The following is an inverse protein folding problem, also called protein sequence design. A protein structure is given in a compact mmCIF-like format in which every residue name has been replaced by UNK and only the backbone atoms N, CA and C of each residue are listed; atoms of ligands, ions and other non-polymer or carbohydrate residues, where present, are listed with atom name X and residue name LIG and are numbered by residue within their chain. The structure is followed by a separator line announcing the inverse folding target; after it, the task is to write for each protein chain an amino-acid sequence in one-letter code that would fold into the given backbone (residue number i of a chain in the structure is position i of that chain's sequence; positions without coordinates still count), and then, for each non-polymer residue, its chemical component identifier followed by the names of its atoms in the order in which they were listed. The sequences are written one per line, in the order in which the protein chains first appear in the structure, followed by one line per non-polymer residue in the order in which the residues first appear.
data_IF_237455616814
#
_entry.id   IF_237455616814
#
_cell.length_a   1.000
_cell.length_b   1.000
_cell.length_c   1.000
_cell.angle_alpha   90.00
_cell.angle_beta   90.00
_cell.angle_gamma   90.00
#
_symmetry.space_group_name_H-M   'P 1'
#
loop_
_entity.id
_entity.type
_entity.pdbx_description
1 polymer ?
#
# COMPACT_ATOMS: atom_id res chain seq x y z
N UNK A 1 43.41 -29.36 -26.82
CA UNK A 1 42.57 -29.13 -27.98
C UNK A 1 42.28 -27.71 -28.00
N UNK A 2 42.41 -26.79 -26.89
CA UNK A 2 42.65 -25.43 -27.23
C UNK A 2 43.58 -24.67 -27.30
N UNK A 3 44.61 -25.15 -27.19
CA UNK A 3 45.94 -24.74 -27.84
C UNK A 3 45.75 -24.40 -29.79
N UNK A 4 44.86 -25.31 -30.82
CA UNK A 4 45.40 -25.26 -31.94
C UNK A 4 44.38 -23.99 -32.89
N UNK A 5 43.73 -23.11 -31.81
CA UNK A 5 42.59 -22.51 -32.41
C UNK A 5 43.51 -20.92 -32.32
N UNK A 6 44.71 -20.91 -31.80
CA UNK A 6 45.43 -19.62 -31.42
C UNK A 6 46.40 -19.41 -32.75
N UNK A 7 46.26 -20.44 -33.86
CA UNK A 7 47.68 -20.17 -34.78
C UNK A 7 47.23 -18.17 -35.46
N UNK A 8 48.49 -17.96 -35.51
CA UNK A 8 48.93 -16.89 -35.83
C UNK A 8 47.94 -16.08 -37.05
N UNK A 9 47.02 -16.25 -37.53
CA UNK A 9 46.06 -15.97 -38.58
C UNK A 9 45.41 -14.94 -38.39
N UNK A 10 46.08 -13.60 -38.73
CA UNK A 10 45.61 -12.17 -38.29
C UNK A 10 43.54 -12.33 -38.70
N UNK A 11 43.25 -12.75 -39.89
CA UNK A 11 41.62 -12.70 -40.14
C UNK A 11 40.59 -13.95 -39.23
N UNK A 12 41.48 -14.91 -39.14
CA UNK A 12 40.81 -15.62 -38.07
C UNK A 12 40.62 -14.51 -36.73
N UNK A 13 41.66 -14.20 -35.90
CA UNK A 13 41.28 -13.16 -35.05
C UNK A 13 40.31 -11.89 -35.33
N UNK A 14 40.48 -11.25 -36.62
CA UNK A 14 39.44 -10.42 -36.70
C UNK A 14 37.92 -10.53 -36.74
N UNK A 15 37.85 -11.74 -37.28
CA UNK A 15 36.24 -12.52 -37.15
C UNK A 15 35.86 -13.01 -35.84
N UNK A 16 36.49 -13.13 -35.22
CA UNK A 16 36.25 -13.42 -33.88
C UNK A 16 36.06 -12.80 -32.75
N UNK A 17 36.71 -11.39 -33.06
CA UNK A 17 36.65 -10.11 -32.06
C UNK A 17 35.30 -9.95 -32.53
N UNK A 18 34.76 -10.05 -34.19
CA UNK A 18 33.13 -9.36 -34.52
C UNK A 18 32.25 -9.86 -34.15
N UNK A 19 32.58 -11.21 -34.04
CA UNK A 19 31.47 -12.07 -34.07
C UNK A 19 30.99 -12.32 -31.98
N UNK A 20 32.21 -12.09 -30.99
CA UNK A 20 32.11 -12.11 -29.93
C UNK A 20 32.03 -10.38 -29.44
N UNK A 21 32.08 -9.35 -29.62
CA UNK A 21 31.78 -7.98 -29.44
C UNK A 21 30.11 -7.78 -29.84
N UNK A 22 29.81 -8.29 -31.51
CA UNK A 22 28.69 -8.20 -31.27
C UNK A 22 27.49 -9.05 -30.77
N UNK A 23 27.89 -10.71 -30.17
CA UNK A 23 27.31 -11.51 -29.42
C UNK A 23 27.01 -10.85 -28.21
N UNK A 24 28.30 -10.06 -27.71
CA UNK A 24 28.45 -9.67 -25.99
C UNK A 24 27.70 -8.30 -26.19
N UNK A 25 27.64 -7.38 -27.41
CA UNK A 25 26.41 -6.67 -27.17
C UNK A 25 24.94 -6.84 -27.16
N UNK A 26 24.79 -7.61 -27.88
CA UNK A 26 23.22 -8.35 -28.16
C UNK A 26 22.89 -9.11 -26.69
N UNK A 27 23.63 -9.60 -26.25
CA UNK A 27 23.36 -10.03 -24.67
C UNK A 27 23.37 -9.38 -24.15
N UNK A 28 24.22 -8.25 -23.80
CA UNK A 28 23.75 -7.18 -23.02
C UNK A 28 23.07 -6.48 -23.31
N UNK A 29 22.19 -6.21 -24.30
CA UNK A 29 21.30 -5.68 -24.58
C UNK A 29 19.66 -6.40 -23.80
N UNK A 30 19.62 -7.47 -24.17
CA UNK A 30 18.59 -8.73 -24.05
C UNK A 30 18.31 -8.61 -22.40
N UNK A 31 19.82 -8.81 -21.72
CA UNK A 31 19.89 -8.81 -20.37
C UNK A 31 19.16 -7.62 -19.68
N UNK A 32 19.62 -6.44 -20.07
CA UNK A 32 19.17 -5.32 -19.65
C UNK A 32 17.73 -4.79 -19.99
N UNK A 33 17.46 -5.70 -21.23
CA UNK A 33 15.79 -4.98 -21.44
C UNK A 33 14.77 -6.09 -20.37
N UNK A 34 15.40 -7.24 -20.19
CA UNK A 34 14.86 -8.14 -18.98
C UNK A 34 14.79 -7.61 -18.21
N UNK A 35 15.90 -6.92 -17.54
CA UNK A 35 16.15 -6.56 -16.08
C UNK A 35 15.07 -5.32 -16.01
N UNK A 36 14.72 -4.17 -17.08
CA UNK A 36 14.23 -3.32 -16.62
C UNK A 36 12.94 -3.60 -16.97
N UNK A 37 12.49 -4.69 -17.51
CA UNK A 37 10.73 -5.32 -17.73
C UNK A 37 10.66 -5.81 -15.85
N UNK A 38 11.22 -6.48 -15.48
CA UNK A 38 10.78 -7.04 -14.00
C UNK A 38 10.85 -6.06 -13.21
N UNK A 39 11.97 -5.04 -13.44
CA UNK A 39 11.68 -3.43 -12.20
C UNK A 39 10.01 -3.07 -12.99
N UNK A 40 9.85 -2.58 -13.85
CA UNK A 40 8.60 -1.73 -14.07
C UNK A 40 7.24 -3.07 -14.01
N UNK A 41 7.99 -4.12 -13.59
CA UNK A 41 6.85 -5.18 -13.37
C UNK A 41 6.46 -5.31 -11.90
N UNK A 42 6.94 -4.82 -10.86
CA UNK A 42 7.45 -4.65 -9.68
C UNK A 42 6.74 -3.31 -8.77
N UNK A 43 6.67 -2.49 -9.74
CA UNK A 43 6.49 -1.57 -9.48
C UNK A 43 5.03 -1.09 -10.26
N UNK A 44 4.31 -1.51 -10.83
CA UNK A 44 3.17 -1.87 -11.41
C UNK A 44 2.10 -2.60 -10.16
N UNK A 45 2.56 -3.95 -10.26
CA UNK A 45 1.91 -4.68 -8.91
C UNK A 45 2.16 -3.62 -7.79
N UNK A 46 3.17 -3.40 -6.85
CA UNK A 46 3.04 -2.67 -5.76
C UNK A 46 1.97 -1.66 -6.26
N UNK A 47 2.54 -0.54 -7.12
CA UNK A 47 1.88 0.43 -7.13
C UNK A 47 -0.07 0.45 -7.66
N UNK A 48 0.31 0.13 -8.85
CA UNK A 48 -1.15 -0.09 -9.18
C UNK A 48 -2.24 -1.20 -9.56
N UNK A 49 -1.56 -2.27 -9.05
CA UNK A 49 -2.47 -3.60 -8.64
C UNK A 49 -2.41 -4.07 -7.30
N UNK A 50 -1.82 -4.42 -6.36
CA UNK A 50 -1.95 -4.66 -5.03
C UNK A 50 -2.08 -3.76 -4.11
N UNK A 51 -2.05 -2.45 -4.12
CA UNK A 51 -1.71 -1.35 -3.42
C UNK A 51 -3.52 -0.69 -3.25
N UNK A 52 -3.85 -0.52 -4.29
CA UNK A 52 -5.05 0.10 -4.62
C UNK A 52 -6.25 -1.28 -4.24
N UNK A 53 -6.15 -2.33 -4.12
CA UNK A 53 -7.05 -3.19 -3.91
C UNK A 53 -7.19 -3.50 -2.47
N UNK A 54 -6.10 -3.34 -1.98
CA UNK A 54 -5.70 -3.32 -0.40
C UNK A 54 -6.52 -2.09 0.38
N UNK A 55 -6.72 -0.93 -0.40
CA UNK A 55 -7.30 0.35 0.23
C UNK A 55 -8.92 -0.30 -0.06
N UNK A 56 -9.13 -0.97 -0.85
CA UNK A 56 -11.11 -0.68 -1.75
C UNK A 56 -11.17 -1.91 -0.68
N UNK A 57 -10.35 -3.69 -0.41
CA UNK A 57 -10.95 -3.89 1.03
C UNK A 57 -10.88 -3.49 2.20
N UNK A 58 -10.07 -2.70 2.37
CA UNK A 58 -10.17 -1.79 3.65
C UNK A 58 -11.58 -0.82 3.57
N UNK A 59 -11.74 -0.13 3.12
CA UNK A 59 -12.97 0.83 2.48
C UNK A 59 -13.88 0.04 2.18
N UNK A 60 -14.12 -1.10 1.61
CA UNK A 60 -15.38 -1.93 2.33
C UNK A 60 -15.97 -2.81 3.68
N UNK A 61 -14.48 -2.86 4.71
CA UNK A 61 -14.72 -3.17 5.96
C UNK A 61 -15.11 -2.08 6.83
N UNK A 62 -14.55 -0.75 6.20
CA UNK A 62 -14.88 0.72 6.96
C UNK A 62 -16.30 0.78 6.89
N UNK A 63 -16.64 0.82 5.48
CA UNK A 63 -17.93 1.20 5.05
C UNK A 63 -19.36 0.10 5.66
N UNK A 64 -18.73 -1.21 6.03
CA UNK A 64 -20.10 -1.98 6.45
C UNK A 64 -19.97 -1.86 8.39
N UNK A 65 -19.08 -1.46 8.78
CA UNK A 65 -18.99 -0.90 10.23
C UNK A 65 -19.70 0.30 9.95
N UNK A 66 -19.56 1.28 9.28
CA UNK A 66 -20.24 2.52 9.08
C UNK A 66 -21.70 2.49 9.27
N UNK A 67 -22.44 1.58 7.67
CA UNK A 67 -23.92 1.06 8.21
C UNK A 67 -24.33 0.63 8.96
N UNK A 68 -22.91 -0.48 9.68
CA UNK A 68 -24.06 -0.59 11.06
C UNK A 68 -23.81 -0.28 11.70
N UNK A 69 -23.35 1.38 12.52
CA UNK A 69 -23.57 2.65 13.60
C UNK A 69 -24.57 2.82 12.92
N UNK A 70 -24.83 3.61 11.71
CA UNK A 70 -25.94 4.12 11.10
C UNK A 70 -27.43 3.43 12.27
N UNK A 71 -27.07 1.76 11.47
CA UNK A 71 -28.32 1.09 11.71
C UNK A 71 -28.58 1.13 13.13
N UNK A 72 -27.74 1.05 13.82
CA UNK A 72 -27.48 0.70 15.71
C UNK A 72 -28.03 1.91 15.59
N UNK A 73 -27.76 3.28 15.37
CA UNK A 73 -27.89 4.45 16.26
C UNK A 73 -29.28 4.57 15.61
N UNK A 74 -29.52 4.65 14.36
CA UNK A 74 -31.06 4.78 13.61
C UNK A 74 -32.13 3.66 14.82
N UNK A 75 -31.99 2.59 14.99
CA UNK A 75 -32.95 1.85 16.28
C UNK A 75 -32.78 2.44 17.71
N UNK A 76 -31.72 3.27 17.88
CA UNK A 76 -31.72 4.29 19.31
C UNK A 76 -32.54 5.26 19.38
N UNK A 77 -32.94 5.59 18.01
CA UNK A 77 -34.25 7.04 17.93
C UNK A 77 -35.26 6.55 17.34
N UNK A 78 -36.55 7.48 18.26
CA UNK A 78 -37.54 7.06 18.08
C UNK A 78 -38.03 7.18 16.12
N UNK A 79 -38.51 6.58 15.81
CA UNK A 79 -38.73 6.63 13.84
C UNK A 79 -39.73 7.75 14.05
N UNK A 80 -40.45 8.56 14.63
CA UNK A 80 -40.66 9.99 14.48
C UNK A 80 -39.58 10.96 15.04
N UNK A 81 -38.76 10.70 15.37
CA UNK A 81 -37.43 11.84 15.44
C UNK A 81 -36.88 12.13 14.39
N UNK A 82 -36.16 13.75 13.97
CA UNK A 82 -35.50 13.76 12.81
C UNK A 82 -34.14 12.87 13.05
N UNK A 83 -33.11 12.91 14.26
CA UNK A 83 -32.23 11.92 14.04
C UNK A 83 -32.51 10.65 13.61
N UNK A 84 -33.59 9.94 13.39
CA UNK A 84 -33.69 8.81 13.08
C UNK A 84 -33.21 8.75 11.66
N UNK A 85 -34.10 9.91 10.57
CA UNK A 85 -34.30 9.75 9.26
C UNK A 85 -32.85 10.22 8.59
N UNK A 86 -31.66 11.14 9.70
CA UNK A 86 -30.30 11.37 9.22
C UNK A 86 -29.38 9.77 9.79
N UNK A 87 -29.61 9.26 10.44
CA UNK A 87 -29.25 7.94 10.17
C UNK A 87 -29.31 6.71 9.33
N UNK A 88 -30.53 6.91 8.74
CA UNK A 88 -31.35 6.14 7.68
C UNK A 88 -30.11 6.81 6.23
N UNK A 89 -30.04 7.85 6.34
CA UNK A 89 -29.61 8.39 5.05
C UNK A 89 -28.09 8.51 5.23
N UNK A 90 -27.90 8.42 6.43
CA UNK A 90 -26.19 7.93 6.53
C UNK A 90 -25.93 6.55 6.17
N UNK A 91 -26.90 5.48 6.58
CA UNK A 91 -26.90 3.77 5.99
C UNK A 91 -26.81 4.24 4.54
N UNK A 92 -27.70 4.90 4.00
CA UNK A 92 -28.36 4.97 2.24
C UNK A 92 -26.54 5.24 1.76
N UNK A 93 -25.99 6.59 2.57
CA UNK A 93 -25.19 6.60 1.67
C UNK A 93 -23.47 5.66 1.83
N UNK A 94 -23.48 5.75 3.12
CA UNK A 94 -22.25 4.74 3.34
C UNK A 94 -22.66 3.04 2.23
N UNK A 95 -23.85 2.67 2.55
CA UNK A 95 -24.67 1.71 0.80
C UNK A 95 -23.74 1.88 -0.37
N UNK A 96 -24.03 3.03 -0.68
CA UNK A 96 -23.95 3.68 -2.07
C UNK A 96 -22.23 3.77 -1.94
N UNK A 97 -21.28 3.86 -0.72
CA UNK A 97 -19.67 4.09 -1.07
C UNK A 97 -19.39 2.80 -1.16
N UNK A 98 -20.22 1.68 -0.37
CA UNK A 98 -19.20 0.31 0.11
C UNK A 98 -19.69 -0.55 -1.18
N UNK A 99 -20.58 -0.31 -2.08
CA UNK A 99 -21.21 -1.05 -3.25
C UNK A 99 -20.06 -0.34 -4.39
N UNK A 100 -19.72 0.70 -4.34
CA UNK A 100 -18.78 1.53 -5.50
C UNK A 100 -17.14 0.98 -4.91
N UNK A 101 -16.87 0.73 -4.09
CA UNK A 101 -15.77 -0.05 -3.69
C UNK A 101 -15.70 -1.67 -4.33
N UNK A 102 -16.51 -2.31 -3.90
CA UNK A 102 -16.98 -3.48 -3.78
C UNK A 102 -16.92 -3.47 -5.77
N UNK A 103 -17.62 -2.97 -6.36
CA UNK A 103 -17.16 -2.48 -8.21
C UNK A 103 -15.83 -2.55 -8.29
N UNK A 104 -15.30 -1.61 -7.50
CA UNK A 104 -13.61 -1.04 -8.22
C UNK A 104 -12.74 -2.13 -7.54
N UNK A 105 -13.00 -3.54 -6.63
CA UNK A 105 -12.57 -4.57 -6.25
C UNK A 105 -12.96 -5.53 -7.46
N UNK A 106 -13.54 -5.54 -8.19
CA UNK A 106 -13.98 -6.46 -8.78
C UNK A 106 -13.51 -6.23 -9.66
N UNK A 107 -13.41 -4.98 -10.65
CA UNK A 107 -12.58 -4.67 -11.64
C UNK A 107 -11.25 -4.67 -11.69
N UNK A 108 -10.38 -4.71 -10.34
CA UNK A 108 -9.23 -4.67 -10.43
C UNK A 108 -8.52 -6.15 -9.93
N UNK A 109 -9.73 -7.16 -10.12
CA UNK A 109 -9.10 -8.57 -10.10
C UNK A 109 -8.21 -8.94 -10.89
N UNK A 110 -7.08 -9.30 -9.77
CA UNK A 110 -5.98 -9.49 -11.03
C UNK A 110 -4.84 -10.64 -10.69
N UNK A 111 -5.75 -11.19 -9.20
CA UNK A 111 -4.92 -12.60 -8.82
C UNK A 111 -5.90 -13.91 -9.01
N UNK A 112 -7.12 -13.56 -10.03
CA UNK A 112 -8.24 -14.74 -10.29
C UNK A 112 -8.75 -15.05 -9.34
N UNK A 113 -9.40 -16.05 -8.46
CA UNK A 113 -9.88 -16.84 -7.78
C UNK A 113 -9.84 -16.44 -6.11
N UNK A 114 -8.66 -16.20 -5.48
CA UNK A 114 -7.95 -15.84 -4.44
C UNK A 114 -8.60 -14.28 -4.00
N UNK A 115 -8.81 -13.50 -4.97
CA UNK A 115 -9.75 -12.34 -4.90
C UNK A 115 -11.36 -12.43 -5.21
N UNK A 116 -11.83 -13.31 -6.39
CA UNK A 116 -13.13 -13.23 -7.09
C UNK A 116 -14.05 -14.04 -5.51
N UNK A 117 -13.10 -14.94 -5.28
CA UNK A 117 -14.47 -15.51 -4.42
C UNK A 117 -14.87 -14.81 -2.89
N UNK A 118 -13.94 -14.03 -2.13
CA UNK A 118 -13.98 -13.08 -1.44
C UNK A 118 -15.10 -12.07 -1.80
N UNK A 119 -14.60 -11.60 -3.09
CA UNK A 119 -15.63 -10.39 -3.56
C UNK A 119 -16.96 -11.08 -3.77
N UNK A 120 -16.93 -11.91 -4.33
CA UNK A 120 -18.06 -12.57 -5.21
C UNK A 120 -19.44 -13.09 -3.27
N UNK A 121 -18.63 -13.69 -2.26
CA UNK A 121 -19.15 -13.97 -1.11
C UNK A 121 -19.62 -12.48 -0.57
N UNK A 122 -18.72 -11.28 -0.40
CA UNK A 122 -19.07 -10.06 -0.03
C UNK A 122 -20.64 -9.52 -0.66
N UNK A 123 -20.40 -9.86 -1.62
CA UNK A 123 -21.90 -9.05 -2.93
C UNK A 123 -22.96 -10.11 -2.12
N UNK A 124 -23.16 -11.26 -2.11
CA UNK A 124 -24.15 -11.86 -1.38
C UNK A 124 -24.15 -11.44 0.09
N UNK A 125 -23.03 -11.58 1.08
CA UNK A 125 -23.84 -11.17 2.53
C UNK A 125 -24.25 -9.97 2.34
N UNK A 126 -23.78 -8.70 1.63
CA UNK A 126 -24.08 -7.57 1.54
C UNK A 126 -25.73 -7.63 1.29
N UNK A 127 -25.81 -8.15 0.52
CA UNK A 127 -27.48 -8.11 -0.13
C UNK A 127 -28.61 -8.69 1.48
N UNK A 128 -27.97 -10.10 1.96
CA UNK A 128 -28.42 -10.53 2.88
C UNK A 128 -28.69 -9.41 4.13
N UNK A 129 -27.65 -8.79 4.44
CA UNK A 129 -27.50 -7.75 5.36
C UNK A 129 -28.48 -6.78 5.35
N UNK A 130 -28.09 -6.35 4.12
CA UNK A 130 -29.17 -4.83 3.76
C UNK A 130 -31.10 -5.09 4.10
N UNK A 131 -31.44 -6.80 3.88
CA UNK A 131 -32.58 -6.77 4.00
C UNK A 131 -32.78 -7.23 5.02
N UNK A 132 -31.66 -8.08 5.99
CA UNK A 132 -31.88 -8.20 7.35
C UNK A 132 -32.12 -6.92 8.37
N UNK A 133 -31.52 -5.73 7.92
CA UNK A 133 -31.72 -4.42 8.35
C UNK A 133 -33.06 -3.71 7.99
N UNK A 134 -33.29 -3.92 6.38
CA UNK A 134 -34.69 -3.58 6.15
C UNK A 134 -35.66 -3.94 7.34
N UNK A 135 -35.37 -5.17 7.60
CA UNK A 135 -36.58 -6.32 8.05
C UNK A 135 -36.61 -5.63 9.79
N UNK A 136 -35.35 -5.41 10.54
CA UNK A 136 -35.34 -4.59 11.91
C UNK A 136 -36.03 -3.58 12.05
N UNK A 137 -35.51 -2.07 10.61
CA UNK A 137 -36.80 -0.99 10.64
C UNK A 137 -37.73 -0.90 10.58
N UNK A 138 -38.57 -2.08 9.89
CA UNK A 138 -40.01 -2.67 9.95
C UNK A 138 -40.78 -2.75 11.33
N UNK A 139 -40.02 -3.41 12.05
CA UNK A 139 -40.26 -3.78 13.23
C UNK A 139 -40.29 -2.65 14.28
N UNK A 140 -38.93 -1.91 14.16
CA UNK A 140 -38.70 -1.07 14.55
C UNK A 140 -40.10 0.02 14.40
N UNK A 141 -40.54 0.44 13.40
CA UNK A 141 -41.51 1.24 12.84
C UNK A 141 -42.79 0.90 13.65
N UNK A 142 -42.92 -0.87 13.88
CA UNK A 142 -44.45 -1.27 14.09
C UNK A 142 -44.24 -1.04 15.45
N UNK A 143 -42.67 -0.44 16.27
CA UNK A 143 -43.02 -0.08 17.97
C UNK A 143 -42.74 -1.64 18.66
N UNK A 144 -42.38 -3.01 17.74
CA UNK A 144 -42.17 -4.21 18.51
C UNK A 144 -40.41 -4.14 18.84
N UNK A 145 -40.33 -3.33 20.07
CA UNK A 145 -38.27 -3.67 20.93
C UNK A 145 -38.15 -5.01 20.51
N UNK A 146 -38.60 -6.01 20.64
CA UNK A 146 -38.22 -7.30 20.77
C UNK A 146 -37.79 -7.98 19.79
N UNK A 147 -38.79 -7.91 18.48
CA UNK A 147 -38.20 -8.48 17.30
C UNK A 147 -37.48 -7.37 16.62
N UNK A 148 -37.74 -6.34 16.56
CA UNK A 148 -36.52 -5.16 16.29
C UNK A 148 -35.00 -5.53 16.92
N UNK A 149 -35.00 -6.10 18.12
CA UNK A 149 -33.38 -6.38 18.38
C UNK A 149 -32.78 -7.62 17.97
N UNK A 150 -34.23 -8.66 17.85
CA UNK A 150 -34.48 -9.99 17.46
C UNK A 150 -33.61 -10.11 15.72
N UNK A 151 -34.24 -9.14 14.98
CA UNK A 151 -34.10 -9.42 13.37
C UNK A 151 -32.43 -8.19 13.20
N UNK A 152 -32.13 -6.74 14.31
CA UNK A 152 -30.83 -6.53 14.21
C UNK A 152 -29.60 -7.64 14.53
N UNK A 153 -29.84 -8.36 15.68
CA UNK A 153 -28.99 -9.65 16.02
C UNK A 153 -28.47 -10.68 14.70
N UNK A 154 -29.86 -10.75 13.61
CA UNK A 154 -29.17 -11.60 12.53
C UNK A 154 -28.77 -10.75 11.93
N UNK A 155 -28.97 -9.57 11.51
CA UNK A 155 -28.06 -8.46 10.42
C UNK A 155 -26.97 -8.45 10.94
N UNK A 156 -26.41 -8.70 12.28
CA UNK A 156 -25.06 -8.15 13.17
C UNK A 156 -24.44 -9.20 12.59
N UNK A 157 -25.50 -10.79 13.31
CA UNK A 157 -24.51 -12.05 12.81
C UNK A 157 -23.96 -11.97 11.21
N UNK A 158 -24.47 -11.61 10.38
CA UNK A 158 -24.06 -11.47 9.03
C UNK A 158 -22.93 -10.55 8.65
N UNK A 159 -23.09 -9.83 9.20
CA UNK A 159 -21.91 -8.74 9.14
C UNK A 159 -20.85 -9.64 9.82
N UNK A 160 -20.92 -9.94 11.10
CA UNK A 160 -19.60 -10.58 11.88
C UNK A 160 -19.06 -11.61 11.29
N UNK A 161 -19.77 -12.51 10.80
CA UNK A 161 -19.63 -13.86 10.40
C UNK A 161 -19.45 -14.25 8.73
N UNK A 162 -19.77 -13.06 8.10
CA UNK A 162 -19.90 -13.48 6.39
C UNK A 162 -19.15 -12.46 6.22
N UNK A 163 -19.73 -10.90 6.36
CA UNK A 163 -18.71 -9.52 5.69
C UNK A 163 -17.38 -9.59 6.21
N UNK A 164 -17.10 -9.26 7.32
CA UNK A 164 -15.94 -8.81 7.80
C UNK A 164 -15.12 -9.91 6.98
N UNK A 165 -15.15 -11.23 7.85
CA UNK A 165 -14.63 -12.34 7.39
C UNK A 165 -13.70 -11.82 6.16
N UNK A 166 -14.73 -12.31 4.98
CA UNK A 166 -14.41 -12.18 3.57
C UNK A 166 -13.65 -11.04 2.93
N UNK A 167 -14.44 -9.00 3.63
CA UNK A 167 -13.30 -8.51 3.66
C UNK A 167 -11.89 -8.69 3.80
N UNK A 168 -11.61 -9.24 5.52
CA UNK A 168 -10.29 -9.59 5.70
C UNK A 168 -9.54 -10.62 4.64
N UNK A 169 -10.23 -11.49 3.99
CA UNK A 169 -9.71 -12.91 3.17
C UNK A 169 -9.28 -11.67 2.00
N UNK A 170 -10.01 -10.89 1.16
CA UNK A 170 -9.85 -10.19 0.34
C UNK A 170 -8.52 -9.14 0.61
N UNK A 171 -8.50 -8.53 1.74
CA UNK A 171 -7.44 -7.58 2.39
C UNK A 171 -5.82 -8.54 2.18
N UNK A 172 -6.07 -10.03 2.61
CA UNK A 172 -4.69 -10.48 3.15
C UNK A 172 -4.52 -11.18 1.78
N UNK A 173 -5.62 -11.41 0.75
CA UNK A 173 -4.99 -12.22 -0.27
C UNK A 173 -4.15 -11.18 -1.28
N UNK A 174 -4.28 -9.73 -1.21
CA UNK A 174 -3.98 -8.68 -1.87
C UNK A 174 -2.50 -8.16 -1.79
N UNK A 175 -2.61 -8.13 0.26
CA UNK A 175 -1.71 -8.25 1.10
C UNK A 175 -0.04 -9.05 0.71
N UNK A 176 -0.82 -10.51 0.76
CA UNK A 176 0.12 -11.33 0.91
C UNK A 176 0.98 -11.32 -0.72
N UNK A 177 0.05 -11.03 -1.77
CA UNK A 177 0.59 -10.72 -2.50
C UNK A 177 2.05 -9.78 -3.34
N UNK A 178 1.37 -8.16 -2.31
CA UNK A 178 1.90 -7.32 -2.52
C UNK A 178 3.60 -7.74 -1.68
N UNK A 179 3.56 -8.11 -0.62
CA UNK A 179 4.86 -8.54 0.13
C UNK A 179 5.60 -9.52 -0.35
N UNK A 180 4.97 -10.44 -1.22
CA UNK A 180 5.67 -11.50 -1.46
C UNK A 180 6.57 -11.13 -3.07
N UNK A 181 5.76 -9.83 -4.16
CA UNK A 181 6.25 -9.39 -5.26
C UNK A 181 7.81 -8.28 -4.73
N UNK A 182 7.29 -7.71 -3.51
CA UNK A 182 8.04 -6.65 -2.76
C UNK A 182 9.55 -7.04 -2.63
N UNK A 183 9.40 -8.52 -1.85
CA UNK A 183 10.20 -9.43 -1.35
C UNK A 183 11.35 -9.85 -2.20
N UNK A 184 11.01 -10.39 -3.53
CA UNK A 184 11.16 -11.13 -4.43
C UNK A 184 11.98 -10.15 -5.31
N UNK A 185 11.34 -8.58 -5.40
CA UNK A 185 12.31 -7.66 -6.10
C UNK A 185 13.26 -6.74 -5.25
N UNK A 186 13.44 -6.92 -4.11
CA UNK A 186 14.06 -6.42 -3.02
C UNK A 186 15.47 -7.29 -3.57
N UNK A 187 15.29 -8.36 -2.69
CA UNK A 187 16.17 -9.72 -3.36
C UNK A 187 17.01 -10.00 -4.50
N UNK A 188 16.22 -9.43 -6.06
CA UNK A 188 16.97 -9.61 -6.83
C UNK A 188 17.45 -8.22 -7.34
N UNK A 189 17.07 -7.49 -7.10
CA UNK A 189 17.40 -6.26 -7.45
C UNK A 189 18.89 -5.52 -7.61
N UNK A 190 19.40 -5.91 -6.10
CA UNK A 190 20.48 -5.91 -5.96
C UNK A 190 21.68 -7.15 -6.73
N UNK A 191 21.49 -8.08 -7.20
CA UNK A 191 21.94 -9.08 -7.77
C UNK A 191 21.90 -8.74 -9.57
N UNK A 192 20.72 -8.39 -10.16
CA UNK A 192 20.44 -7.89 -11.75
C UNK A 192 21.40 -6.84 -11.38
N UNK A 193 21.23 -6.20 -11.03
CA UNK A 193 22.09 -4.88 -10.92
C UNK A 193 23.47 -5.16 -10.94
N UNK A 194 24.23 -5.72 -9.93
CA UNK A 194 25.49 -6.22 -9.99
C UNK A 194 25.67 -7.41 -11.39
N UNK A 195 25.33 -7.99 -11.54
CA UNK A 195 25.29 -8.82 -12.60
C UNK A 195 25.18 -7.28 -14.02
N UNK A 196 24.35 -6.77 -14.36
CA UNK A 196 24.54 -6.39 -15.28
C UNK A 196 25.61 -5.48 -15.11
N UNK A 197 25.81 -4.74 -14.09
CA UNK A 197 27.31 -4.09 -14.55
C UNK A 197 28.86 -4.51 -14.74
N UNK A 198 28.36 -5.70 -13.98
CA UNK A 198 29.66 -6.93 -14.12
C UNK A 198 30.07 -7.12 -16.34
N UNK A 199 28.59 -7.43 -16.30
CA UNK A 199 28.72 -7.53 -17.98
C UNK A 199 28.40 -6.67 -18.83
N UNK A 200 28.18 -5.68 -18.50
CA UNK A 200 28.49 -4.25 -19.19
C UNK A 200 30.05 -3.79 -19.37
N UNK A 201 30.98 -3.86 -18.01
CA UNK A 201 32.18 -3.84 -17.80
C UNK A 201 33.20 -4.68 -18.51
N UNK A 202 32.44 -5.93 -18.64
CA UNK A 202 33.05 -6.94 -19.87
C UNK A 202 32.99 -6.48 -21.07
N UNK A 203 31.96 -6.22 -21.46
CA UNK A 203 31.51 -5.59 -22.82
C UNK A 203 32.87 -4.13 -23.37
N UNK A 204 32.67 -3.45 -22.01
CA UNK A 204 33.67 -2.30 -22.36
C UNK A 204 35.31 -2.58 -22.75
N UNK A 205 35.63 -3.53 -21.34
CA UNK A 205 37.06 -4.47 -21.52
C UNK A 205 36.92 -5.03 -22.73
N UNK A 206 36.30 -5.79 -23.29
CA UNK A 206 36.13 -6.58 -24.69
C UNK A 206 36.44 -5.47 -25.53
N UNK A 207 35.89 -4.50 -26.58
CA UNK A 207 36.19 -3.08 -27.07
C UNK A 207 37.35 -2.37 -27.30
N UNK A 208 37.65 -2.24 -25.71
CA UNK A 208 38.94 -1.67 -25.44
C UNK A 208 40.07 -3.10 -25.90
N UNK A 209 39.77 -3.94 -25.33
CA UNK A 209 40.79 -5.02 -25.64
C UNK A 209 40.89 -5.09 -27.40
N UNK A 210 39.96 -5.19 -27.95
CA UNK A 210 39.47 -5.21 -29.61
C UNK A 210 40.42 -3.29 -30.45
N UNK A 211 39.99 -2.33 -29.67
CA UNK A 211 40.81 -1.41 -30.13
C UNK A 211 42.08 -1.33 -29.66
N UNK A 212 42.70 -1.85 -28.85
CA UNK A 212 44.29 -2.17 -28.49
C UNK A 212 44.93 -3.12 -29.45
N UNK A 213 44.33 -3.95 -29.64
CA UNK A 213 44.55 -5.21 -30.86
C UNK A 213 44.72 -4.20 -32.43
N UNK A 214 44.01 -3.70 -32.79
CA UNK A 214 43.64 -2.90 -34.27
C UNK A 214 44.91 -2.06 -33.95
N UNK A 215 45.27 -1.03 -33.35
CA UNK A 215 46.16 -0.23 -32.56
C UNK A 215 47.74 -0.63 -33.12
N UNK A 216 47.92 -1.64 -32.51
CA UNK A 216 49.15 -2.04 -32.28
C UNK A 216 49.21 -3.47 -33.39
N UNK A 217 48.49 -3.75 -34.11
CA UNK A 217 48.51 -4.31 -35.81
C UNK A 217 48.75 -3.80 -36.72
N UNK A 218 47.87 -2.78 -36.61
CA UNK A 218 48.15 -2.00 -37.88
C UNK A 218 48.70 -0.56 -37.63
N UNK A 219 49.30 -0.16 -36.24
CA UNK A 219 49.97 0.46 -36.69
C UNK A 219 49.20 2.20 -36.61
N UNK A 220 47.78 2.15 -36.34
CA UNK A 220 47.02 3.50 -36.59
C UNK A 220 46.77 3.83 -35.08
N UNK A 221 46.84 5.36 -35.05
CA UNK A 221 47.09 5.53 -33.41
C UNK A 221 45.24 5.49 -32.97
N UNK A 222 44.00 5.35 -33.54
CA UNK A 222 42.79 5.47 -33.23
C UNK A 222 42.07 4.58 -34.13
N UNK A 223 41.56 4.10 -33.08
CA UNK A 223 39.55 3.46 -34.50
C UNK A 223 38.53 4.27 -33.88
N UNK A 224 37.92 5.55 -34.38
CA UNK A 224 36.90 6.35 -33.93
C UNK A 224 35.28 5.25 -33.77
N UNK A 225 35.42 4.54 -34.56
CA UNK A 225 34.44 3.80 -34.58
C UNK A 225 34.08 3.28 -33.34
N UNK A 226 35.34 2.07 -32.59
CA UNK A 226 35.47 1.59 -31.82
C UNK A 226 35.27 2.43 -30.32
N UNK A 227 36.10 4.06 -30.42
CA UNK A 227 35.86 4.68 -28.95
C UNK A 227 34.45 5.29 -29.20
N UNK A 228 33.82 5.34 -30.08
CA UNK A 228 32.58 6.14 -29.51
C UNK A 228 31.76 4.62 -29.17
N UNK A 229 32.04 3.54 -29.71
CA UNK A 229 30.92 2.45 -29.13
C UNK A 229 31.73 2.27 -27.27
N UNK A 230 32.68 2.15 -27.14
CA UNK A 230 32.93 2.36 -25.88
C UNK A 230 32.60 3.60 -24.76
N UNK A 231 32.47 4.41 -25.10
CA UNK A 231 32.19 5.22 -24.50
C UNK A 231 30.70 5.30 -24.49
N UNK A 232 29.74 5.18 -25.42
CA UNK A 232 28.72 5.15 -25.58
C UNK A 232 28.02 4.16 -24.55
N UNK A 233 28.72 2.95 -24.35
CA UNK A 233 28.70 1.68 -24.10
C UNK A 233 28.87 1.97 -22.57
N UNK A 234 30.03 2.63 -21.94
CA UNK A 234 30.05 2.99 -20.57
C UNK A 234 29.21 4.14 -19.92
N UNK A 235 28.13 4.87 -20.84
CA UNK A 235 27.73 6.14 -20.18
C UNK A 235 26.21 5.27 -19.98
N UNK A 236 25.79 4.25 -20.95
CA UNK A 236 24.44 3.43 -20.68
C UNK A 236 24.90 3.11 -19.60
N UNK A 237 26.22 2.01 -19.02
CA UNK A 237 25.81 1.25 -18.07
C UNK A 237 25.67 2.05 -17.09
N UNK A 238 26.29 3.60 -16.96
CA UNK A 238 26.37 4.19 -16.01
C UNK A 238 25.15 4.84 -15.68
N UNK A 239 24.46 4.92 -16.58
CA UNK A 239 23.21 5.34 -16.82
C UNK A 239 21.65 4.33 -16.15
N UNK A 240 22.30 3.20 -16.86
CA UNK A 240 21.34 2.14 -16.41
C UNK A 240 21.30 1.89 -14.71
N UNK A 241 22.42 1.75 -14.47
CA UNK A 241 22.83 1.71 -12.91
C UNK A 241 22.37 2.50 -12.41
N UNK A 242 22.38 4.13 -12.57
CA UNK A 242 21.58 5.02 -11.69
C UNK A 242 19.84 4.98 -11.92
N UNK A 243 19.63 4.27 -13.21
CA UNK A 243 18.27 4.24 -13.17
C UNK A 243 17.29 3.34 -12.07
N UNK A 244 17.97 2.49 -12.45
CA UNK A 244 17.48 0.69 -11.88
C UNK A 244 18.01 1.12 -10.07
N UNK A 245 19.24 1.75 -10.00
CA UNK A 245 18.87 2.15 -7.78
C UNK A 245 18.14 2.95 -7.77
N UNK A 246 17.99 4.37 -8.41
CA UNK A 246 17.08 5.33 -8.10
C UNK A 246 15.52 4.65 -8.30
N UNK A 247 15.18 3.45 -9.18
CA UNK A 247 13.89 3.10 -9.17
C UNK A 247 13.61 2.14 -7.81
N UNK A 248 14.57 1.40 -7.80
CA UNK A 248 14.53 0.62 -6.13
C UNK A 248 14.59 1.38 -4.94
N UNK A 249 15.33 2.63 -4.99
CA UNK A 249 14.51 3.75 -3.99
C UNK A 249 13.55 4.19 -3.46
N UNK A 250 12.62 4.69 -4.91
CA UNK A 250 11.79 5.32 -4.79
C UNK A 250 10.37 3.89 -4.45
N UNK A 251 10.43 3.05 -5.61
CA UNK A 251 9.86 1.83 -4.69
C UNK A 251 10.02 1.21 -2.95
N UNK A 252 11.15 1.42 -2.39
CA UNK A 252 11.50 1.24 -1.10
C UNK A 252 10.46 2.63 -0.40
N UNK A 253 10.63 3.65 -0.24
CA UNK A 253 9.98 4.79 -0.09
C UNK A 253 8.15 4.29 -0.25
N UNK A 254 7.86 4.00 -1.79
CA UNK A 254 6.82 3.85 -1.36
C UNK A 254 6.10 2.75 -1.13
N UNK A 255 6.82 1.64 -0.66
CA UNK A 255 6.06 0.60 0.36
C UNK A 255 6.31 0.69 1.80
N UNK A 256 7.98 0.85 1.96
CA UNK A 256 8.01 0.84 3.80
C UNK A 256 7.72 2.15 4.16
N UNK A 257 7.74 3.71 3.58
CA UNK A 257 7.52 4.39 4.64
C UNK A 257 5.84 4.94 4.39
N UNK A 258 5.69 5.11 2.94
CA UNK A 258 4.29 5.22 2.51
C UNK A 258 3.22 4.72 2.54
N UNK A 259 3.14 3.08 1.87
CA UNK A 259 2.21 2.37 1.57
C UNK A 259 1.57 1.44 3.43
N UNK A 260 2.96 1.44 4.04
CA UNK A 260 3.00 0.51 5.31
C UNK A 260 1.82 1.69 6.48
N UNK A 261 2.19 3.34 6.40
CA UNK A 261 1.70 3.89 6.90
C UNK A 261 0.18 4.13 6.71
N UNK A 262 -0.45 4.26 5.01
CA UNK A 262 -1.50 3.54 4.53
C UNK A 262 -2.40 2.41 5.44
N UNK A 263 -1.64 1.60 5.43
CA UNK A 263 -2.30 0.12 5.94
C UNK A 263 -2.91 0.61 7.13
N UNK A 264 -1.32 0.37 8.08
CA UNK A 264 -1.80 0.94 9.80
C UNK A 264 -3.31 2.23 9.69
N UNK A 265 -2.83 3.45 8.89
CA UNK A 265 -3.94 4.25 9.00
C UNK A 265 -5.61 3.28 8.84
N UNK A 266 -5.93 3.00 7.99
CA UNK A 266 -7.13 2.20 7.36
C UNK A 266 -7.16 0.95 7.97
N UNK A 267 -6.28 0.02 8.90
CA UNK A 267 -6.59 -0.70 10.15
C UNK A 267 -6.82 0.19 11.23
N UNK A 268 -6.42 1.59 11.53
CA UNK A 268 -6.60 2.24 12.92
C UNK A 268 -8.55 2.63 12.47
N UNK A 269 -8.74 3.13 11.31
CA UNK A 269 -9.78 3.74 11.25
C UNK A 269 -11.01 2.46 11.16
N UNK A 270 -10.14 1.18 10.34
CA UNK A 270 -11.87 0.16 10.08
C UNK A 270 -11.49 -0.37 11.74
N UNK A 271 -10.68 -0.57 12.81
CA UNK A 271 -10.76 -0.98 14.21
C UNK A 271 -11.48 0.34 14.58
N UNK A 272 -11.51 0.98 14.51
CA UNK A 272 -11.90 2.50 15.64
C UNK A 272 -13.32 2.48 14.95
N UNK A 273 -14.24 2.42 13.27
CA UNK A 273 -15.22 2.24 13.70
C UNK A 273 -16.62 0.97 13.51
N UNK A 274 -15.60 0.55 14.07
CA UNK A 274 -15.86 -1.28 14.45
C UNK A 274 -16.19 -0.75 16.12
N UNK A 275 -15.58 0.06 16.87
CA UNK A 275 -16.07 0.34 18.63
C UNK A 275 -17.25 1.06 18.31
N UNK A 276 -17.15 2.36 17.54
CA UNK A 276 -18.41 3.37 17.52
C UNK A 276 -19.25 2.53 17.51
N UNK A 277 -19.42 1.35 16.32
CA UNK A 277 -20.46 0.64 15.91
C UNK A 277 -20.68 -0.44 17.46
N UNK A 278 -19.94 -0.64 18.27
CA UNK A 278 -20.19 -1.41 19.73
C UNK A 278 -20.61 -0.63 20.57
N UNK A 279 -20.08 0.80 20.28
CA UNK A 279 -21.08 1.65 21.67
C UNK A 279 -22.23 1.41 21.73
N UNK A 280 -22.85 1.94 20.33
CA UNK A 280 -23.91 1.89 19.41
C UNK A 280 -24.93 0.72 20.02
N UNK A 281 -24.69 -0.35 19.77
CA UNK A 281 -24.85 -1.63 20.15
C UNK A 281 -24.89 -1.80 21.57
N UNK A 282 -24.00 -1.48 22.39
CA UNK A 282 -23.91 -1.26 24.34
C UNK A 282 -25.04 -0.99 24.62
N UNK A 283 -25.74 0.12 23.98
CA UNK A 283 -26.87 1.04 24.46
C UNK A 283 -28.03 0.29 23.66
N UNK A 284 -27.77 -0.05 22.86
CA UNK A 284 -29.27 -0.55 21.87
C UNK A 284 -29.35 -1.95 22.27
N UNK A 285 -28.56 -2.82 22.48
CA UNK A 285 -28.64 -4.40 23.02
C UNK A 285 -28.69 -4.59 24.58
N UNK A 286 -29.21 -3.87 25.41
CA UNK A 286 -28.86 -3.95 26.93
C UNK A 286 -28.44 -5.61 27.38
N UNK A 287 -29.65 -6.34 27.38
CA UNK A 287 -28.92 -7.98 27.66
C UNK A 287 -27.77 -8.76 26.86
N UNK A 288 -26.92 -8.07 25.73
CA UNK A 288 -25.76 -8.50 25.24
C UNK A 288 -24.44 -7.23 25.57
N UNK A 289 -24.76 -6.52 26.14
CA UNK A 289 -23.93 -5.54 26.65
C UNK A 289 -22.56 -5.78 26.95
N UNK A 290 -22.01 -7.05 28.04
CA UNK A 290 -20.79 -7.17 28.15
C UNK A 290 -20.32 -7.95 26.97
N UNK A 291 -21.12 -8.57 25.74
CA UNK A 291 -20.47 -8.86 24.46
C UNK A 291 -19.81 -7.41 23.54
N UNK A 292 -20.83 -6.43 23.58
CA UNK A 292 -20.06 -5.40 23.14
C UNK A 292 -19.29 -4.86 23.65
N UNK A 293 -19.44 -4.68 24.93
CA UNK A 293 -18.25 -4.22 25.53
C UNK A 293 -17.10 -4.83 25.00
N UNK A 294 -16.87 -5.93 25.35
CA UNK A 294 -15.83 -6.85 25.27
C UNK A 294 -14.94 -6.52 23.85
N UNK A 295 -15.96 -6.43 22.68
CA UNK A 295 -15.39 -5.76 20.99
C UNK A 295 -15.25 -4.66 21.13
N UNK A 296 -16.13 -3.83 21.90
CA UNK A 296 -15.40 -1.78 22.11
C UNK A 296 -14.04 -2.26 22.30
N UNK A 297 -13.78 -2.64 23.86
CA UNK A 297 -12.22 -3.01 24.11
C UNK A 297 -11.44 -3.81 23.37
N UNK A 298 -11.56 -4.74 22.67
CA UNK A 298 -10.63 -5.09 21.34
C UNK A 298 -10.09 -4.64 20.50
N UNK A 299 -11.46 -4.10 20.01
CA UNK A 299 -10.80 -3.02 19.05
C UNK A 299 -10.39 -1.45 19.58
N UNK A 300 -10.49 -0.77 20.00
CA UNK A 300 -9.98 0.57 21.20
C UNK A 300 -8.42 -0.34 21.03
N UNK A 301 -8.13 -1.56 21.37
CA UNK A 301 -6.71 -1.44 22.01
C UNK A 301 -5.85 -2.21 20.70
N UNK A 302 -6.46 -2.34 19.50
CA UNK A 302 -5.68 -2.70 17.92
C UNK A 302 -5.58 -1.18 17.67
N UNK A 303 -6.29 -0.20 17.44
CA UNK A 303 -5.99 1.30 17.31
C UNK A 303 -4.50 1.95 18.33
N UNK A 304 -5.57 2.02 19.05
CA UNK A 304 -4.07 2.14 20.50
C UNK A 304 -4.28 1.44 21.77
N UNK A 305 -3.15 1.00 22.18
CA UNK A 305 -2.95 0.57 23.31
C UNK A 305 -1.58 0.39 24.21
N UNK A 306 -1.63 0.76 25.34
CA UNK A 306 -1.16 1.33 26.50
C UNK A 306 -0.64 0.19 27.68
N UNK A 307 0.34 -0.18 27.71
CA UNK A 307 0.78 -1.09 28.64
C UNK A 307 0.55 -0.14 30.59
N UNK A 308 -0.56 -0.33 31.00
CA UNK A 308 -0.64 0.02 32.61
C UNK A 308 -1.85 1.01 32.17
N UNK A 309 -2.68 0.85 31.53
CA UNK A 309 -4.00 1.70 31.66
C UNK A 309 -4.45 2.60 30.90
N UNK A 310 -5.42 2.83 30.71
CA UNK A 310 -5.94 4.13 29.46
C UNK A 310 -5.83 5.15 29.99
N UNK A 311 -4.54 5.66 30.21
CA UNK A 311 -3.60 6.65 31.16
C UNK A 311 -3.13 7.48 29.21
N UNK A 312 -3.99 8.00 28.41
CA UNK A 312 -2.96 8.65 27.37
C UNK A 312 -2.24 9.95 27.70
N UNK A 313 -2.54 10.43 28.57
CA UNK A 313 -2.14 12.26 29.32
C UNK A 313 -0.65 11.88 28.68
N UNK A 314 0.19 11.15 29.49
CA UNK A 314 1.54 10.89 29.82
C UNK A 314 2.30 11.35 28.36
N UNK A 315 1.58 9.98 27.39
CA UNK A 315 2.35 9.15 26.09
C UNK A 315 1.83 10.36 25.29
N UNK A 316 0.90 11.13 25.20
CA UNK A 316 0.40 12.47 24.21
C UNK A 316 1.81 13.56 24.68
N UNK A 317 1.87 13.38 25.92
CA UNK A 317 2.70 14.28 26.13
C UNK A 317 3.43 14.65 25.84
N UNK A 318 4.41 13.39 25.88
CA UNK A 318 5.65 12.32 25.62
C UNK A 318 5.86 12.54 24.36
N UNK A 319 4.79 12.20 23.18
CA UNK A 319 5.03 12.44 21.95
C UNK A 319 4.60 13.51 21.22
N UNK A 320 3.89 14.67 21.87
CA UNK A 320 4.43 16.30 21.62
C UNK A 320 5.76 16.68 22.20
N UNK A 321 6.20 16.40 22.85
CA UNK A 321 7.80 16.69 23.00
C UNK A 321 9.12 15.91 22.14
N UNK A 322 8.35 14.68 21.76
CA UNK A 322 9.71 13.93 20.72
C UNK A 322 9.53 14.58 19.40
N UNK A 323 8.04 15.26 18.92
CA UNK A 323 7.54 15.79 17.33
C UNK A 323 8.05 17.05 17.65
N UNK A 324 8.44 17.59 18.50
CA UNK A 324 8.94 19.03 18.36
C UNK A 324 10.41 19.21 18.57
N UNK A 325 10.99 17.90 18.63
CA UNK A 325 12.11 17.78 18.63
C UNK A 325 12.92 17.16 17.76
N UNK A 326 12.40 17.08 16.42
CA UNK A 326 12.45 15.51 15.65
C UNK A 326 12.72 14.25 15.57
N UNK A 327 12.71 13.91 16.80
CA UNK A 327 12.90 12.67 16.92
C UNK A 327 12.11 11.46 16.61
N UNK A 328 12.76 9.86 16.51
CA UNK A 328 11.73 9.09 16.42
C UNK A 328 10.44 8.43 17.40
N UNK A 329 9.45 8.28 17.35
CA UNK A 329 8.61 8.41 18.05
C UNK A 329 8.11 7.13 18.97
N UNK A 330 9.29 6.24 18.73
CA UNK A 330 9.01 4.78 19.48
C UNK A 330 8.47 5.32 21.26
N UNK A 331 7.44 5.39 21.60
CA UNK A 331 6.39 5.50 22.34
C UNK A 331 6.60 4.34 23.74
N UNK A 332 7.47 4.01 24.89
CA UNK A 332 7.72 2.51 25.76
C UNK A 332 6.48 2.15 26.19
N UNK A 333 5.90 1.04 25.46
CA UNK A 333 4.11 0.49 26.12
C UNK A 333 3.09 1.09 25.59
N UNK A 334 3.59 1.60 24.06
CA UNK A 334 2.41 2.18 23.49
C UNK A 334 2.45 1.25 22.31
N UNK A 335 1.77 1.11 21.55
CA UNK A 335 1.44 -0.25 20.52
C UNK A 335 -0.21 0.34 19.98
N UNK A 336 -0.39 -0.62 18.96
CA UNK A 336 -1.51 -0.75 17.97
C UNK A 336 -1.15 0.01 16.56
N UNK A 337 -1.96 0.62 16.06
CA UNK A 337 -1.91 1.18 14.58
C UNK A 337 -1.51 2.63 14.41
N UNK A 338 -1.73 3.39 15.90
CA UNK A 338 -1.27 4.73 15.44
C UNK A 338 0.11 4.89 16.09
N UNK A 339 0.58 3.83 17.30
CA UNK A 339 1.96 3.35 17.34
C UNK A 339 3.15 2.89 16.10
N UNK A 340 2.25 2.31 15.41
CA UNK A 340 2.69 1.75 14.27
C UNK A 340 3.37 3.39 13.11
N UNK A 341 2.17 3.80 12.68
CA UNK A 341 2.41 5.16 12.33
C UNK A 341 3.19 6.01 13.16
N UNK A 342 2.96 6.22 14.27
CA UNK A 342 3.90 7.45 14.54
C UNK A 342 5.57 6.87 14.83
N UNK A 343 5.54 5.80 15.08
CA UNK A 343 6.87 5.35 14.65
C UNK A 343 7.56 5.41 13.05
N UNK A 344 6.72 5.59 11.77
CA UNK A 344 6.74 5.34 10.94
C UNK A 344 6.59 7.20 9.93
N UNK A 345 6.73 8.16 10.75
CA UNK A 345 6.52 9.42 10.27
C UNK A 345 7.80 9.79 9.78
N UNK A 346 7.37 9.93 8.50
CA UNK A 346 8.56 10.56 7.29
C UNK A 346 8.13 11.75 6.61
N UNK A 347 6.76 12.10 6.65
CA UNK A 347 6.50 13.37 5.49
C UNK A 347 5.94 14.84 6.51
N UNK A 348 6.82 16.08 5.90
CA UNK A 348 6.30 16.71 6.46
C UNK A 348 4.64 17.15 6.81
N UNK A 349 4.60 17.22 8.29
CA UNK A 349 3.06 17.34 8.15
C UNK A 349 2.19 16.08 9.10
N UNK A 350 2.87 14.96 8.42
CA UNK A 350 2.46 13.69 9.11
C UNK A 350 2.34 13.70 10.60
N UNK A 351 3.27 13.45 11.54
CA UNK A 351 3.29 13.21 12.95
C UNK A 351 2.31 14.31 13.54
N UNK A 352 2.58 15.64 12.91
CA UNK A 352 0.93 16.16 13.46
C UNK A 352 -0.27 15.68 13.36
N UNK A 353 -0.49 15.32 12.04
CA UNK A 353 -2.10 14.83 11.56
C UNK A 353 -1.87 13.74 12.57
N UNK A 354 -1.38 12.98 12.59
CA UNK A 354 -1.33 11.38 13.68
C UNK A 354 -1.25 11.96 15.35
N UNK A 355 -0.65 12.54 15.75
CA UNK A 355 -0.85 13.57 16.90
C UNK A 355 -2.24 13.87 17.11
N UNK A 356 -2.91 14.53 16.23
CA UNK A 356 -4.16 15.23 16.72
C UNK A 356 -5.27 13.85 16.37
N UNK A 357 -4.66 12.95 15.93
CA UNK A 357 -5.51 11.82 15.36
C UNK A 357 -5.51 11.05 17.28
N UNK A 358 -4.45 10.70 17.71
CA UNK A 358 -4.49 10.03 19.11
C UNK A 358 -4.63 10.69 20.12
N UNK A 359 -5.01 12.02 20.26
CA UNK A 359 -5.60 13.11 20.75
C UNK A 359 -6.94 12.91 21.13
N UNK A 360 -7.48 13.30 19.71
CA UNK A 360 -9.02 12.83 19.73
C UNK A 360 -9.71 11.22 19.98
N UNK A 361 -9.17 10.15 19.65
CA UNK A 361 -9.23 9.32 20.20
C UNK A 361 -9.20 8.82 21.40
N UNK A 362 -8.01 9.50 22.42
CA UNK A 362 -7.87 9.64 23.95
C UNK A 362 -9.59 10.31 23.98
N UNK A 363 -9.84 11.39 23.67
CA UNK A 363 -10.78 12.09 24.50
C UNK A 363 -11.99 11.47 24.50
N UNK A 364 -12.16 10.58 22.83
CA UNK A 364 -13.44 9.70 22.69
C UNK A 364 -13.41 8.37 23.42
N UNK A 365 -12.36 8.15 23.83
CA UNK A 365 -12.35 6.53 25.00
C UNK A 365 -12.81 7.34 26.47
N UNK A 366 -12.32 8.26 26.70
CA UNK A 366 -12.61 8.87 27.95
C UNK A 366 -14.11 9.09 27.79
N UNK A 367 -14.93 9.94 26.83
CA UNK A 367 -16.31 9.97 26.89
C UNK A 367 -17.21 9.03 26.87
N UNK A 368 -16.81 7.69 26.39
CA UNK A 368 -17.35 6.41 26.36
C UNK A 368 -17.27 5.72 27.73
N UNK A 369 -16.03 5.95 29.00
CA UNK A 369 -16.33 5.68 29.78
C UNK A 369 -17.07 6.47 31.08
N UNK A 370 -17.17 7.90 30.45
CA UNK A 370 -18.13 8.32 31.02
C UNK A 370 -19.48 8.23 30.93
N UNK A 371 -19.80 7.54 29.69
CA UNK A 371 -21.25 7.65 28.85
C UNK A 371 -21.96 6.18 29.63
N UNK A 372 -20.47 5.00 29.55
CA UNK A 372 -21.27 3.74 30.88
C UNK A 372 -21.57 3.89 31.96
N UNK A 373 -20.82 4.81 32.54
CA UNK A 373 -20.93 5.22 34.34
C UNK A 373 -22.62 5.75 34.46
N UNK A 374 -22.86 6.50 32.98
CA UNK A 374 -23.72 7.35 33.19
C UNK A 374 -25.60 6.22 33.47
N UNK A 375 -24.60 5.18 32.34
CA UNK A 375 -25.68 4.18 32.14
C UNK A 375 -25.82 3.24 33.03
N UNK A 376 -24.87 2.77 33.85
CA UNK A 376 -25.03 2.44 34.95
C UNK A 376 -25.46 2.59 35.83
N UNK A 377 -25.59 4.35 35.67
CA UNK A 377 -26.06 4.96 37.18
C UNK A 377 -27.65 4.91 37.43
N UNK A 378 -28.37 4.42 35.75
CA UNK A 378 -29.47 4.57 35.82
C UNK A 378 -29.80 5.94 34.82
N UNK A 379 -28.95 7.20 34.65
CA UNK A 379 -28.91 7.90 33.52
C UNK A 379 -29.32 7.56 32.00
N UNK A 380 -29.96 6.62 31.70
CA UNK A 380 -29.87 6.70 30.18
C UNK A 380 -29.86 7.73 29.34
N UNK A 381 -30.83 8.45 29.56
CA UNK A 381 -31.43 9.88 28.38
C UNK A 381 -29.87 10.64 28.68
N UNK A 382 -28.74 10.81 30.08
CA UNK A 382 -27.90 11.86 29.68
C UNK A 382 -27.11 11.13 28.80
N UNK A 383 -26.41 9.68 28.90
CA UNK A 383 -25.89 8.31 28.38
C UNK A 383 -25.96 8.33 27.01
N UNK A 384 -27.41 8.39 26.21
CA UNK A 384 -27.52 8.65 24.91
C UNK A 384 -27.39 9.91 24.32
N UNK A 385 -27.57 11.05 25.36
CA UNK A 385 -26.89 12.47 24.68
C UNK A 385 -25.91 12.42 24.43
N UNK A 386 -24.84 11.89 25.26
CA UNK A 386 -23.50 11.91 25.45
C UNK A 386 -23.12 10.72 24.09
N UNK A 387 -23.62 9.55 24.21
CA UNK A 387 -23.38 8.53 23.42
C UNK A 387 -23.59 8.80 21.26
N UNK A 388 -24.28 9.75 21.80
CA UNK A 388 -25.20 9.58 20.39
C UNK A 388 -24.62 10.87 19.61
N UNK A 389 -24.83 11.96 20.68
CA UNK A 389 -24.39 13.75 20.34
C UNK A 389 -23.17 14.03 18.98
N UNK A 390 -22.88 15.24 18.77
CA UNK A 390 -22.58 15.71 17.89
C UNK A 390 -21.63 17.18 18.43
N UNK A 391 -22.33 17.41 19.48
CA UNK A 391 -21.86 18.67 20.00
C UNK A 391 -20.42 18.79 20.42
N UNK A 392 -19.68 19.50 20.89
CA UNK A 392 -18.62 19.13 21.41
C UNK A 392 -18.37 18.68 22.71
N UNK A 393 -17.65 17.49 23.52
CA UNK A 393 -17.56 16.76 24.34
C UNK A 393 -18.55 15.50 24.52
N UNK A 394 -18.72 15.52 23.36
CA UNK A 394 -19.64 13.98 23.07
C UNK A 394 -19.12 13.16 22.46
N UNK A 395 -19.26 12.00 22.34
CA UNK A 395 -18.67 11.06 21.44
C UNK A 395 -18.85 10.99 20.05
N UNK A 396 -19.64 11.17 19.29
CA UNK A 396 -19.79 11.27 17.75
C UNK A 396 -18.68 12.80 17.90
N UNK A 397 -18.92 13.67 18.44
CA UNK A 397 -17.89 15.13 18.41
C UNK A 397 -16.35 14.58 18.38
N UNK A 398 -16.23 13.73 19.52
CA UNK A 398 -14.69 13.27 19.29
C UNK A 398 -14.06 12.05 18.23
N UNK A 399 -15.03 11.54 17.93
CA UNK A 399 -15.04 10.63 17.05
C UNK A 399 -15.08 11.22 15.91
N UNK A 400 -15.76 11.75 15.03
CA UNK A 400 -15.38 12.84 14.10
C UNK A 400 -13.98 13.82 13.72
N UNK A 401 -13.72 14.48 15.06
CA UNK A 401 -12.24 15.22 15.28
C UNK A 401 -11.26 13.77 14.49
N UNK A 402 -11.17 12.91 15.61
CA UNK A 402 -10.63 11.56 15.19
C UNK A 402 -10.50 10.75 13.70
N UNK A 403 -11.47 10.72 13.34
CA UNK A 403 -11.47 10.26 11.47
C UNK A 403 -11.27 11.42 10.66
N UNK A 404 -11.51 12.81 11.05
CA UNK A 404 -10.61 14.21 10.10
C UNK A 404 -9.20 13.65 10.32
N UNK A 405 -8.60 13.64 11.69
CA UNK A 405 -7.40 13.83 11.67
C UNK A 405 -6.35 12.68 11.00
N UNK A 406 -7.13 11.91 11.05
CA UNK A 406 -6.58 10.28 10.55
C UNK A 406 -6.83 10.35 9.01
N UNK A 407 -7.88 11.07 8.57
CA UNK A 407 -8.10 10.89 7.19
C UNK A 407 -6.85 12.06 6.45
N UNK A 408 -6.49 12.98 7.15
CA UNK A 408 -5.67 13.99 6.78
C UNK A 408 -3.86 13.10 6.76
N UNK A 409 -4.08 12.34 8.31
CA UNK A 409 -3.09 11.74 7.90
C UNK A 409 -2.59 10.33 6.41
N UNK A 410 -3.79 10.01 6.26
CA UNK A 410 -3.86 9.26 5.51
C UNK A 410 -3.33 9.75 3.97
N UNK A 411 -4.22 11.02 3.79
CA UNK A 411 -4.05 11.57 2.72
C UNK A 411 -2.82 12.11 2.21
N UNK A 412 -2.08 12.53 3.29
CA UNK A 412 -0.49 13.03 3.34
C UNK A 412 0.21 11.57 2.91
N UNK A 413 0.23 10.18 3.34
CA UNK A 413 1.18 9.02 2.68
C UNK A 413 0.74 8.41 1.56
N UNK A 414 -0.88 8.59 1.57
CA UNK A 414 -1.55 8.02 0.07
C UNK A 414 -0.62 9.23 -0.99
N UNK A 415 -0.69 10.71 -0.96
CA UNK A 415 -0.15 11.32 -2.08
C UNK A 415 1.14 10.94 -2.36
N UNK A 416 1.90 10.88 -0.89
CA UNK A 416 3.65 10.28 -1.00
C UNK A 416 4.27 9.19 -2.23
N UNK A 417 3.03 8.16 -1.26
CA UNK A 417 3.37 7.03 -2.14
C UNK A 417 2.96 6.82 -3.54
N UNK A 418 1.80 7.94 -4.00
CA UNK A 418 1.62 8.23 -5.53
C UNK A 418 2.75 8.33 -5.84
N UNK A 419 3.66 9.52 -5.63
CA UNK A 419 4.56 10.35 -6.17
C UNK A 419 6.03 9.28 -6.11
N UNK A 420 6.21 8.10 -5.26
CA UNK A 420 7.38 7.69 -4.99
C UNK A 420 6.87 6.48 -6.30
N UNK A 421 5.79 6.24 -6.47
CA UNK A 421 5.70 4.87 -7.74
C UNK A 421 5.93 5.83 -9.03
N UNK A 422 5.21 6.92 -9.53
CA UNK A 422 5.54 7.60 -10.49
C UNK A 422 6.47 7.84 -10.60
N UNK A 423 7.92 8.29 -9.68
CA UNK A 423 8.78 8.08 -9.51
C UNK A 423 9.78 7.07 -10.01
N UNK A 424 9.59 6.13 -9.41
CA UNK A 424 9.94 4.69 -9.39
C UNK A 424 9.67 4.56 -11.12
N UNK A 425 8.38 4.68 -11.97
CA UNK A 425 8.38 4.49 -13.14
C UNK A 425 8.83 5.20 -13.89
N UNK A 426 9.01 6.83 -13.80
CA UNK A 426 9.69 7.43 -14.19
C UNK A 426 11.34 7.27 -14.51
N UNK A 427 11.75 6.72 -13.26
CA UNK A 427 13.25 6.29 -13.60
C UNK A 427 13.61 5.20 -14.51
N UNK A 428 12.46 4.40 -15.08
CA UNK A 428 12.40 3.47 -16.00
C UNK A 428 12.42 3.59 -17.18
N UNK A 429 11.57 4.79 -17.24
CA UNK A 429 11.04 5.68 -18.69
C UNK A 429 11.83 5.99 -19.49
N UNK A 430 12.34 5.61 -20.95
CA UNK A 430 13.06 5.81 -21.86
C UNK A 430 14.57 4.48 -21.54
N UNK A 431 14.67 4.20 -20.34
CA UNK A 431 16.11 3.28 -20.44
C UNK A 431 15.97 1.63 -21.58
N UNK A 432 14.30 1.13 -21.96
CA UNK A 432 14.20 0.71 -23.07
C UNK A 432 14.59 0.92 -24.58
N UNK A 433 14.55 2.00 -24.67
CA UNK A 433 14.52 2.44 -25.91
C UNK A 433 16.51 3.05 -26.04
N UNK A 434 16.53 3.81 -25.09
CA UNK A 434 17.70 3.68 -24.70
C UNK A 434 19.04 1.86 -25.08
N UNK A 435 18.61 1.47 -24.24
CA UNK A 435 19.18 -0.25 -24.55
C UNK A 435 19.12 -0.56 -26.25
N UNK A 436 18.13 0.10 -26.55
CA UNK A 436 17.63 -0.76 -28.67
C UNK A 436 18.73 0.29 -29.05
N UNK A 437 18.97 1.41 -29.04
CA UNK A 437 19.48 2.56 -29.59
C UNK A 437 20.76 2.34 -29.51
N UNK A 438 21.21 2.32 -28.26
CA UNK A 438 22.60 1.98 -28.13
C UNK A 438 23.21 0.43 -28.96
N UNK A 439 22.64 -0.61 -28.77
CA UNK A 439 22.84 -1.79 -29.45
C UNK A 439 23.07 -1.71 -30.63
N UNK A 440 22.11 -1.11 -31.33
CA UNK A 440 22.50 -0.62 -32.60
C UNK A 440 23.37 0.32 -32.64
N UNK A 441 23.65 1.52 -32.24
CA UNK A 441 24.91 2.05 -32.17
C UNK A 441 26.27 1.19 -32.13
N UNK A 442 26.38 0.80 -31.13
CA UNK A 442 27.47 -0.47 -31.00
C UNK A 442 27.71 -0.95 -31.92
N UNK A 443 26.94 -1.83 -32.55
CA UNK A 443 27.04 -2.93 -33.73
C UNK A 443 27.55 -1.81 -34.58
N UNK A 444 26.77 -1.33 -34.91
CA UNK A 444 26.88 -0.42 -36.43
C UNK A 444 28.46 0.25 -36.35
N UNK A 445 29.09 0.64 -34.78
CA UNK A 445 30.60 1.09 -34.74
C UNK A 445 31.40 -0.22 -34.82
N UNK A 446 31.30 -1.20 -34.25
CA UNK A 446 31.93 -2.41 -34.26
C UNK A 446 31.90 -2.73 -35.80
N UNK A 447 31.01 -2.66 -36.74
CA UNK A 447 31.41 -3.28 -37.92
C UNK A 447 31.80 -2.28 -38.74
N UNK A 448 31.73 -0.56 -38.55
CA UNK A 448 32.89 0.15 -39.41
C UNK A 448 34.19 0.34 -38.90
N UNK A 449 34.34 -0.84 -37.24
CA UNK A 449 35.46 -0.68 -37.26
C UNK A 449 36.34 -1.35 -37.81
N UNK A 450 35.35 -3.01 -37.67
CA UNK A 450 35.89 -3.98 -38.15
C UNK A 450 36.10 -4.38 -39.82
N UNK A 451 35.29 -3.56 -40.52
CA UNK A 451 35.09 -3.60 -42.02
C UNK A 451 35.94 -3.82 -42.86
N UNK A 452 36.94 -2.52 -42.54
CA UNK A 452 37.79 -2.26 -44.02
C UNK A 452 38.95 -2.99 -43.27
N UNK A 453 39.11 -3.54 -42.41
CA UNK A 453 40.69 -4.20 -42.13
C UNK A 453 40.02 -5.48 -42.34
N UNK A 454 38.98 -6.59 -42.20
CA UNK A 454 38.63 -7.52 -42.45
C UNK A 454 38.30 -7.88 -44.28
N UNK A 455 37.82 -6.74 -45.00
CA UNK A 455 38.24 -6.57 -46.11
C UNK A 455 39.56 -7.02 -46.52
N UNK A 456 40.63 -6.18 -46.16
CA UNK A 456 42.18 -6.22 -46.33
C UNK A 456 42.68 -8.08 -46.32
N UNK A 457 41.89 -8.51 -46.11
CA UNK A 457 42.00 -10.09 -46.15
C UNK A 457 40.85 -11.61 -46.42
N UNK A 458 40.37 -10.48 -47.39
CA UNK A 458 38.88 -11.34 -47.98
C UNK A 458 39.37 -11.63 -49.47
#
# INVERSE_FOLDING_TARGET
MIHLVFRDVTPVRLRLYFVVNCFSAIMFCLLSMITIKQHAHAVKTVGHDAAPSVIAAHQIKIGVEKMDTALANELLYAPNQPENQDMLLAFEKWRTVTGKELVNAAENITYGETEKIPIDNIQSALGKYEQLAQSARDAHRAGNSAETLSRYRNALATLEKELLPNADALNKANADKLESTYAQEESRSALSCGFLVVMGFALVALLLTTHIYLTKRFRRKLNVPLLIATLATALFVRNLYSGLRANAGQLKLAKEDAYDSVVDLLDASSNAYGADAAESRWLLDRDHAPIHEKYFLDKISTVANFTGGHNFSNTIALARKQLAQGNKYRLPGFSGSLADELDNVRFEGEGRAALDALEAFADYCATDTNMRQLENSGKHADALRIGLGYSPNQSKWWFTRFDDALQRTLAINQEHFRQAVNKASGHLSGLTALSEALVLLTLVCIYLGLRDRMAEYG
#
